data_IF_698819323715
#
_entry.id   IF_698819323715
#
_cell.length_a   1.000
_cell.length_b   1.000
_cell.length_c   1.000
_cell.angle_alpha   90.00
_cell.angle_beta   90.00
_cell.angle_gamma   90.00
#
_symmetry.space_group_name_H-M   'P 1'
#
loop_
_entity.id
_entity.type
_entity.pdbx_description
1 polymer ?
#
# COMPACT_ATOMS: atom_id res chain seq x y z
N UNK A 1 26.93 -2.08 -23.90
CA UNK A 1 26.57 -1.56 -22.59
C UNK A 1 28.25 -1.28 -21.57
N UNK A 2 27.58 0.10 -20.52
CA UNK A 2 28.37 0.43 -19.33
C UNK A 2 28.16 -0.50 -18.55
N UNK A 3 29.35 -0.02 -17.37
CA UNK A 3 29.18 -1.11 -16.23
C UNK A 3 27.81 -0.16 -15.48
N UNK A 4 27.47 0.96 -15.16
CA UNK A 4 26.36 1.64 -14.96
C UNK A 4 25.03 0.85 -15.17
N UNK A 5 24.52 0.25 -16.57
CA UNK A 5 23.91 -0.06 -17.22
C UNK A 5 23.71 -1.96 -16.56
N UNK A 6 24.84 -2.30 -16.68
CA UNK A 6 25.15 -3.85 -16.11
C UNK A 6 24.68 -4.13 -14.44
N UNK A 7 25.27 -3.02 -13.56
CA UNK A 7 24.79 -2.79 -12.28
C UNK A 7 23.45 -2.62 -11.86
N UNK A 8 22.49 -1.80 -12.81
CA UNK A 8 21.36 -1.49 -12.84
C UNK A 8 20.11 -2.97 -13.51
N UNK A 9 20.69 -3.49 -14.15
CA UNK A 9 20.03 -5.06 -14.16
C UNK A 9 20.66 -5.71 -13.17
N UNK A 10 21.62 -5.54 -12.39
CA UNK A 10 21.60 -6.44 -12.03
C UNK A 10 21.26 -6.05 -10.27
N UNK A 11 20.59 -5.22 -10.08
CA UNK A 11 19.87 -4.47 -9.04
C UNK A 11 18.74 -5.12 -9.39
N UNK A 12 17.88 -5.09 -10.69
CA UNK A 12 16.49 -5.21 -10.77
C UNK A 12 16.24 -6.65 -10.76
N UNK A 13 17.44 -7.70 -11.32
CA UNK A 13 17.38 -9.29 -11.11
C UNK A 13 17.30 -9.24 -9.26
N UNK A 14 18.15 -8.43 -8.68
CA UNK A 14 17.59 -8.89 -6.88
C UNK A 14 16.84 -8.29 -6.40
N UNK A 15 16.01 -7.55 -6.96
CA UNK A 15 14.80 -6.51 -6.36
C UNK A 15 15.35 -5.38 -5.69
N UNK A 16 16.88 -4.90 -5.66
CA UNK A 16 17.24 -3.99 -5.04
C UNK A 16 16.62 -2.86 -5.94
N UNK A 17 16.02 -2.48 -6.68
CA UNK A 17 15.75 -1.39 -7.21
C UNK A 17 14.34 -0.35 -6.63
N UNK A 18 14.70 0.73 -6.38
CA UNK A 18 13.20 1.79 -6.01
C UNK A 18 11.89 1.41 -7.05
N UNK A 19 10.84 1.39 -6.29
CA UNK A 19 9.32 0.93 -7.14
C UNK A 19 9.27 2.35 -7.69
N UNK A 20 9.91 3.39 -7.91
CA UNK A 20 10.09 4.56 -9.03
C UNK A 20 10.71 4.33 -10.17
N UNK A 21 12.06 3.43 -10.47
CA UNK A 21 13.22 3.43 -10.80
C UNK A 21 12.89 1.81 -11.51
N UNK A 22 11.70 0.83 -10.87
CA UNK A 22 11.97 -0.45 -11.37
C UNK A 22 10.76 -0.55 -12.83
N UNK A 23 9.85 0.27 -12.59
CA UNK A 23 9.48 1.20 -14.00
C UNK A 23 10.17 0.99 -15.67
N UNK A 24 10.74 1.92 -15.05
CA UNK A 24 11.38 2.66 -16.00
C UNK A 24 12.52 2.08 -16.61
N UNK A 25 13.41 0.53 -15.77
CA UNK A 25 14.14 0.45 -16.05
C UNK A 25 13.84 -0.93 -17.17
N UNK A 26 12.31 -1.73 -16.49
CA UNK A 26 11.45 -2.14 -17.16
C UNK A 26 11.16 -2.08 -18.64
N UNK A 27 10.64 -0.71 -18.73
CA UNK A 27 10.85 0.15 -20.01
C UNK A 27 11.66 -0.25 -21.10
N UNK A 28 13.00 0.12 -20.59
CA UNK A 28 13.95 0.19 -21.36
C UNK A 28 15.02 -0.95 -21.19
N UNK A 29 14.86 -2.04 -20.60
CA UNK A 29 15.35 -3.22 -21.13
C UNK A 29 14.81 -4.43 -21.75
N UNK A 30 12.87 -3.88 -22.28
CA UNK A 30 12.16 -4.66 -22.90
C UNK A 30 12.42 -3.61 -24.94
N UNK A 31 13.07 -2.50 -24.66
CA UNK A 31 13.98 -1.96 -26.08
C UNK A 31 15.33 -2.17 -25.72
N UNK A 32 15.91 -2.48 -25.32
CA UNK A 32 17.99 -2.53 -25.21
C UNK A 32 18.28 -4.51 -25.07
N UNK A 33 18.29 -4.60 -26.53
CA UNK A 33 18.89 -6.27 -26.39
C UNK A 33 20.13 -6.52 -25.67
N UNK A 34 21.08 -5.80 -25.53
CA UNK A 34 21.96 -5.91 -24.70
C UNK A 34 21.54 -6.51 -22.87
N UNK A 35 20.38 -5.58 -22.61
CA UNK A 35 20.21 -5.68 -21.53
C UNK A 35 19.11 -7.08 -21.16
N UNK A 36 18.53 -7.35 -22.31
CA UNK A 36 17.94 -8.60 -22.44
C UNK A 36 18.92 -9.59 -22.16
N UNK A 37 19.75 -9.49 -22.47
CA UNK A 37 21.02 -10.97 -22.98
C UNK A 37 21.51 -10.88 -21.55
N UNK A 38 22.00 -9.50 -20.84
CA UNK A 38 22.23 -9.75 -19.86
C UNK A 38 21.27 -10.42 -18.62
N UNK A 39 20.31 -9.69 -18.76
CA UNK A 39 19.48 -10.13 -17.75
C UNK A 39 18.90 -11.57 -17.51
N UNK A 40 18.69 -12.62 -18.88
CA UNK A 40 19.07 -14.06 -19.39
C UNK A 40 20.29 -14.65 -18.53
N UNK A 41 21.40 -14.03 -18.75
CA UNK A 41 22.80 -14.89 -18.49
C UNK A 41 22.84 -14.54 -16.93
N UNK A 42 22.29 -13.36 -16.04
CA UNK A 42 22.65 -13.48 -14.97
C UNK A 42 21.33 -14.59 -14.18
N UNK A 43 20.05 -14.88 -14.95
CA UNK A 43 19.15 -15.64 -14.26
C UNK A 43 20.20 -16.79 -14.63
N UNK A 44 20.29 -17.52 -15.42
CA UNK A 44 20.98 -18.65 -15.95
C UNK A 44 22.33 -18.94 -14.94
N UNK A 45 23.18 -17.68 -14.85
CA UNK A 45 24.38 -18.22 -13.80
C UNK A 45 23.56 -18.58 -12.38
N UNK A 46 22.56 -17.83 -12.11
CA UNK A 46 21.27 -17.83 -10.83
C UNK A 46 21.28 -19.51 -10.28
N UNK A 47 20.79 -20.35 -11.30
CA UNK A 47 20.47 -21.37 -11.54
C UNK A 47 21.46 -22.12 -11.39
N UNK A 48 22.29 -21.88 -12.18
CA UNK A 48 23.51 -22.58 -12.07
C UNK A 48 24.20 -23.01 -10.91
N UNK A 49 24.42 -21.40 -9.99
CA UNK A 49 24.96 -21.68 -8.81
C UNK A 49 23.84 -22.45 -7.76
N UNK A 50 22.41 -22.69 -7.90
CA UNK A 50 21.48 -23.09 -7.03
C UNK A 50 21.66 -24.40 -7.59
N UNK A 51 21.97 -25.00 -8.49
CA UNK A 51 21.87 -26.76 -9.06
C UNK A 51 20.37 -26.67 -9.41
N UNK A 52 19.74 -25.24 -9.88
CA UNK A 52 18.57 -25.44 -10.61
C UNK A 52 18.72 -25.30 -11.94
N UNK A 53 19.84 -26.02 -12.75
CA UNK A 53 19.39 -26.33 -13.95
C UNK A 53 18.97 -27.44 -14.26
N UNK A 54 17.84 -27.90 -14.69
CA UNK A 54 17.14 -29.37 -15.19
C UNK A 54 18.13 -29.44 -16.28
N UNK A 55 17.89 -31.17 -16.36
CA UNK A 55 18.01 -31.95 -17.42
C UNK A 55 17.94 -31.19 -18.89
N UNK A 56 17.17 -30.56 -18.94
CA UNK A 56 16.95 -29.64 -20.16
C UNK A 56 17.19 -27.96 -19.98
N UNK A 57 18.24 -27.37 -20.57
CA UNK A 57 18.23 -25.89 -20.91
C UNK A 57 17.75 -26.11 -22.36
N UNK A 58 15.97 -25.28 -22.03
CA UNK A 58 15.77 -24.82 -23.25
C UNK A 58 16.23 -23.54 -23.74
N UNK A 59 16.89 -22.60 -24.71
CA UNK A 59 17.26 -21.41 -24.99
C UNK A 59 15.80 -20.95 -25.42
N UNK A 60 15.35 -21.69 -26.45
CA UNK A 60 13.79 -20.89 -27.16
C UNK A 60 12.89 -21.61 -25.93
N UNK A 61 12.80 -21.38 -24.91
CA UNK A 61 11.75 -21.37 -24.03
C UNK A 61 10.91 -20.27 -23.90
N UNK A 62 11.52 -19.03 -23.43
CA UNK A 62 11.08 -17.84 -23.20
C UNK A 62 10.51 -17.18 -24.43
N UNK A 63 10.97 -17.50 -25.90
CA UNK A 63 10.40 -17.11 -26.95
C UNK A 63 8.87 -17.75 -27.72
N UNK A 64 9.07 -19.22 -27.36
CA UNK A 64 7.41 -20.18 -27.62
C UNK A 64 6.65 -19.84 -26.48
N UNK A 65 6.94 -19.55 -25.25
CA UNK A 65 5.92 -19.10 -23.88
C UNK A 65 5.43 -17.53 -24.48
N UNK A 66 6.67 -16.83 -25.18
CA UNK A 66 5.76 -15.49 -25.13
C UNK A 66 5.27 -15.47 -26.31
N UNK A 67 5.20 -16.39 -27.79
CA UNK A 67 4.91 -16.59 -28.42
C UNK A 67 3.17 -17.65 -28.52
N UNK A 68 3.02 -18.13 -27.63
CA UNK A 68 1.93 -18.40 -26.84
C UNK A 68 1.12 -17.74 -26.06
N UNK A 69 1.47 -16.80 -25.34
CA UNK A 69 0.66 -15.45 -24.40
C UNK A 69 0.34 -14.94 -25.55
N UNK A 70 0.86 -14.18 -26.62
CA UNK A 70 0.48 -13.53 -27.64
C UNK A 70 -0.92 -14.26 -28.72
N UNK A 71 -1.17 -15.32 -28.39
CA UNK A 71 -2.19 -15.94 -29.37
C UNK A 71 -3.32 -16.45 -27.86
N UNK A 72 -3.09 -16.08 -26.75
CA UNK A 72 -4.30 -16.26 -25.53
C UNK A 72 -5.07 -14.73 -26.07
N UNK A 73 -6.66 -15.55 -25.67
CA UNK A 73 -7.45 -14.05 -25.56
C UNK A 73 -7.23 -13.89 -24.18
N UNK A 74 -6.99 -12.28 -24.55
CA UNK A 74 -7.15 -11.08 -23.59
C UNK A 74 -8.35 -11.52 -22.64
N UNK A 75 -8.43 -12.25 -21.73
CA UNK A 75 -9.49 -12.48 -20.77
C UNK A 75 -9.48 -10.94 -19.65
N UNK A 76 -10.04 -9.92 -19.95
CA UNK A 76 -10.80 -9.27 -19.32
C UNK A 76 -11.17 -9.10 -18.23
N UNK A 77 -10.48 -9.87 -17.08
CA UNK A 77 -11.10 -10.28 -15.70
C UNK A 77 -11.92 -8.78 -15.45
N UNK A 78 -13.30 -8.74 -14.94
CA UNK A 78 -14.02 -8.30 -14.60
C UNK A 78 -13.35 -7.29 -14.01
N UNK A 79 -12.96 -5.91 -13.69
CA UNK A 79 -11.71 -4.90 -13.23
C UNK A 79 -12.11 -5.40 -11.51
N UNK A 80 -11.05 -5.67 -10.86
CA UNK A 80 -11.29 -5.23 -9.53
C UNK A 80 -11.98 -4.41 -9.12
N UNK A 81 -13.35 -4.28 -9.36
CA UNK A 81 -14.32 -2.83 -8.50
C UNK A 81 -13.52 -2.33 -7.25
N UNK A 82 -12.79 -1.50 -6.85
CA UNK A 82 -12.42 -0.71 -5.56
C UNK A 82 -13.44 -0.37 -5.10
N UNK A 83 -14.42 -0.99 -4.55
CA UNK A 83 -15.52 -0.67 -3.83
C UNK A 83 -14.87 0.19 -2.77
N UNK A 84 -14.65 1.53 -3.43
CA UNK A 84 -14.38 2.62 -2.26
C UNK A 84 -15.35 2.21 -1.01
N UNK A 85 -14.55 2.55 0.27
CA UNK A 85 -15.57 2.12 1.00
C UNK A 85 -16.39 3.48 1.55
N UNK A 86 -17.75 3.13 1.40
CA UNK A 86 -18.66 4.48 1.58
C UNK A 86 -18.11 4.85 3.28
N UNK A 87 -17.09 5.63 3.59
CA UNK A 87 -16.55 6.26 4.66
C UNK A 87 -17.53 7.50 4.95
N UNK A 88 -18.49 8.04 4.06
CA UNK A 88 -19.16 9.00 4.34
C UNK A 88 -20.37 8.69 5.67
N UNK A 89 -20.39 7.67 6.01
CA UNK A 89 -21.82 7.73 6.78
C UNK A 89 -21.73 7.29 8.35
N UNK A 90 -20.12 7.84 8.71
CA UNK A 90 -20.26 7.77 10.49
C UNK A 90 -19.51 8.73 10.60
N UNK A 91 -19.73 9.80 11.41
CA UNK A 91 -19.53 10.07 12.99
C UNK A 91 -20.52 10.25 13.89
N UNK A 92 -21.83 9.21 13.61
CA UNK A 92 -23.28 9.21 14.52
C UNK A 92 -22.42 8.58 15.88
N UNK A 93 -21.70 7.74 15.97
CA UNK A 93 -20.92 7.05 17.21
C UNK A 93 -20.65 8.19 18.45
N UNK A 94 -20.47 9.78 17.98
CA UNK A 94 -20.12 10.73 18.52
C UNK A 94 -20.89 11.54 19.67
N UNK A 95 -22.24 11.65 18.78
CA UNK A 95 -23.19 12.67 19.05
C UNK A 95 -24.05 12.31 20.46
N UNK A 96 -24.46 10.97 20.60
CA UNK A 96 -24.88 10.60 21.70
C UNK A 96 -24.23 10.80 22.75
N UNK A 97 -22.96 10.54 23.02
CA UNK A 97 -21.48 10.35 23.66
C UNK A 97 -21.95 12.19 24.51
N UNK A 98 -21.67 12.87 23.34
CA UNK A 98 -21.53 14.09 23.51
C UNK A 98 -23.09 14.83 23.90
N UNK A 99 -23.76 14.83 23.42
CA UNK A 99 -25.34 15.16 24.30
C UNK A 99 -25.71 14.47 25.63
N UNK A 100 -25.13 13.55 25.83
CA UNK A 100 -25.40 13.12 27.36
C UNK A 100 -24.10 13.84 28.30
N UNK A 101 -23.08 14.35 28.15
CA UNK A 101 -22.33 14.98 28.73
C UNK A 101 -22.71 16.46 28.31
N UNK A 102 -23.64 16.65 27.55
CA UNK A 102 -23.79 18.09 27.75
C UNK A 102 -25.48 18.88 28.37
N UNK A 103 -25.84 17.49 28.53
CA UNK A 103 -26.99 17.13 29.21
C UNK A 103 -26.59 17.45 30.72
N UNK A 104 -25.97 16.65 31.37
CA UNK A 104 -25.19 16.41 32.73
C UNK A 104 -24.38 18.08 33.18
N UNK A 105 -23.96 18.32 32.38
CA UNK A 105 -23.07 20.00 32.67
C UNK A 105 -24.03 20.97 32.61
N UNK A 106 -25.16 20.80 31.58
CA UNK A 106 -25.91 21.85 31.94
C UNK A 106 -27.07 21.87 33.21
N UNK A 107 -27.40 20.89 33.12
CA UNK A 107 -28.12 20.68 34.79
C UNK A 107 -27.40 20.39 36.13
N UNK A 108 -26.16 20.13 35.96
CA UNK A 108 -25.29 19.82 37.05
C UNK A 108 -24.47 21.40 37.65
N UNK A 109 -24.19 21.57 36.62
CA UNK A 109 -23.18 22.85 36.66
C UNK A 109 -24.22 24.40 37.68
N UNK A 110 -25.19 24.42 37.24
CA UNK A 110 -26.12 25.65 38.21
C UNK A 110 -26.37 25.13 39.51
N UNK A 111 -26.05 24.21 39.74
CA UNK A 111 -26.46 23.39 41.02
C UNK A 111 -25.74 23.70 42.21
N UNK A 112 -24.25 23.51 41.65
CA UNK A 112 -23.02 23.48 42.21
C UNK A 112 -22.54 24.91 42.50
N UNK A 113 -23.18 25.90 41.72
CA UNK A 113 -22.70 27.58 41.62
C UNK A 113 -23.69 28.31 42.38
N UNK A 114 -24.90 27.45 42.25
CA UNK A 114 -26.12 27.85 43.24
C UNK A 114 -26.57 27.49 44.86
N UNK A 115 -25.50 27.03 45.03
CA UNK A 115 -25.80 25.98 46.66
C UNK A 115 -24.79 27.12 47.31
N UNK A 116 -23.79 28.23 46.85
CA UNK A 116 -23.02 29.26 47.39
C UNK A 116 -24.04 30.43 48.09
N UNK A 117 -25.31 30.46 47.60
CA UNK A 117 -26.10 31.29 47.89
C UNK A 117 -27.15 31.24 49.14
N UNK A 118 -26.86 30.18 49.96
CA UNK A 118 -27.65 30.13 51.17
C UNK A 118 -27.69 31.96 51.74
N UNK A 119 -28.85 32.13 51.96
CA UNK A 119 -28.88 33.92 52.43
C UNK A 119 -28.61 33.27 54.17
N UNK A 120 -27.32 33.87 54.66
CA UNK A 120 -27.23 33.91 56.11
C UNK A 120 -28.15 35.00 56.68
N UNK A 121 -29.27 34.07 57.64
CA UNK A 121 -30.03 35.04 57.89
C UNK A 121 -29.40 35.96 58.96
N UNK A 122 -29.51 37.55 58.75
CA UNK A 122 -28.91 38.29 59.87
C UNK A 122 -29.49 38.21 61.14
N UNK A 123 -28.69 38.00 62.59
CA UNK A 123 -29.13 37.76 63.71
C UNK A 123 -30.02 38.81 64.69
N UNK A 124 -31.24 38.23 64.86
CA UNK A 124 -32.03 39.28 65.10
C UNK A 124 -31.63 39.28 66.87
N UNK A 125 -31.39 40.66 67.05
CA UNK A 125 -31.26 41.23 68.39
C UNK A 125 -32.25 41.91 69.25
N UNK A 126 -32.76 41.35 70.29
CA UNK A 126 -33.16 42.24 71.14
C UNK A 126 -32.63 43.00 72.32
#
# INVERSE_FOLDING_TARGET
MSEQEREKVSALVDDELSEHEISRHIGRLLETPSEQQAWARYHLIGDAMRQELGSLVQPDLASAISASLEREPTIIAPGMVKRRPASWLKPVAGTAIAASVALVAVTMVPQLINDDRSPHSPPRWR
#
